data_IF_010833141638
#
_entry.id   IF_010833141638
#
_cell.length_a   1.000
_cell.length_b   1.000
_cell.length_c   1.000
_cell.angle_alpha   90.00
_cell.angle_beta   90.00
_cell.angle_gamma   90.00
#
_symmetry.space_group_name_H-M   'P 1'
#
loop_
_entity.id
_entity.type
_entity.pdbx_description
1 polymer ?
#
# COMPACT_ATOMS: atom_id res chain seq x y z
N UNK A 1 -18.50 -28.73 -38.87
CA UNK A 1 -18.80 -27.21 -38.66
C UNK A 1 -18.11 -26.96 -37.40
N UNK A 2 -17.54 -26.30 -37.12
CA UNK A 2 -16.94 -25.69 -35.34
C UNK A 2 -18.10 -24.46 -35.28
N UNK A 3 -19.28 -24.87 -34.31
CA UNK A 3 -20.24 -24.12 -33.91
C UNK A 3 -19.13 -22.81 -33.22
N UNK A 4 -18.98 -21.80 -33.64
CA UNK A 4 -18.44 -20.20 -32.55
C UNK A 4 -19.29 -19.75 -32.10
N UNK A 5 -19.40 -20.78 -30.91
CA UNK A 5 -20.02 -20.35 -29.28
C UNK A 5 -19.97 -18.53 -29.21
N UNK A 6 -20.84 -18.26 -29.29
CA UNK A 6 -20.83 -16.01 -29.45
C UNK A 6 -20.49 -15.74 -27.99
N UNK A 7 -19.55 -15.91 -27.53
CA UNK A 7 -19.53 -14.66 -26.32
C UNK A 7 -20.61 -14.11 -25.55
N UNK A 8 -20.94 -14.30 -24.52
CA UNK A 8 -22.23 -13.30 -24.28
C UNK A 8 -21.17 -11.86 -23.77
N UNK A 9 -21.70 -10.76 -24.82
CA UNK A 9 -21.12 -9.45 -24.83
C UNK A 9 -22.36 -8.43 -23.84
N UNK A 10 -22.04 -7.83 -22.96
CA UNK A 10 -22.84 -6.40 -22.15
C UNK A 10 -21.96 -5.72 -23.54
N UNK A 11 -23.16 -4.53 -22.90
CA UNK A 11 -22.96 -2.83 -23.25
C UNK A 11 -22.96 -2.37 -22.23
N UNK A 12 -22.27 -2.23 -21.58
CA UNK A 12 -22.04 -0.83 -20.60
C UNK A 12 -21.10 0.38 -21.01
N UNK A 13 -21.53 0.53 -22.10
CA UNK A 13 -20.67 1.81 -22.95
C UNK A 13 -21.09 3.03 -22.18
N UNK A 14 -21.64 3.77 -21.52
CA UNK A 14 -21.68 4.81 -20.42
C UNK A 14 -21.55 4.35 -19.56
N UNK A 15 -20.70 3.41 -19.02
CA UNK A 15 -20.68 3.06 -17.37
C UNK A 15 -18.66 2.62 -17.53
N UNK A 16 -18.15 3.25 -16.33
CA UNK A 16 -16.74 2.74 -15.81
C UNK A 16 -16.28 1.76 -15.00
N UNK A 17 -15.76 0.96 -15.56
CA UNK A 17 -14.63 0.14 -15.11
C UNK A 17 -13.52 0.05 -13.84
N UNK A 18 -14.29 -0.21 -12.74
CA UNK A 18 -12.88 -0.76 -11.31
C UNK A 18 -12.43 -1.31 -11.51
N UNK A 19 -11.07 -1.59 -11.22
CA UNK A 19 -10.90 -2.85 -11.07
C UNK A 19 -10.08 -3.05 -10.09
N UNK A 20 -10.34 -3.78 -9.04
CA UNK A 20 -10.12 -3.89 -7.90
C UNK A 20 -10.83 -3.62 -6.64
N UNK A 21 -11.40 -4.38 -5.77
CA UNK A 21 -11.90 -3.85 -4.51
C UNK A 21 -10.90 -3.84 -2.78
N UNK A 22 -9.59 -3.44 -3.29
CA UNK A 22 -8.86 -2.73 -2.22
C UNK A 22 -9.23 -1.42 -1.97
N UNK A 23 -8.21 -0.97 -1.08
CA UNK A 23 -8.26 0.48 -0.56
C UNK A 23 -8.54 1.66 -1.61
N UNK A 24 -8.22 1.58 -2.75
CA UNK A 24 -7.71 2.31 -3.69
C UNK A 24 -9.71 2.15 -4.41
N UNK A 25 -9.53 1.22 -4.93
CA UNK A 25 -10.90 0.62 -5.66
C UNK A 25 -11.97 1.08 -4.96
N UNK A 26 -12.73 0.91 -3.36
CA UNK A 26 -13.54 1.13 -1.98
C UNK A 26 -13.71 2.82 -2.93
N UNK A 27 -12.48 4.02 -2.27
CA UNK A 27 -12.94 4.88 -1.95
C UNK A 27 -13.14 5.46 -3.80
N UNK A 28 -12.68 5.05 -4.50
CA UNK A 28 -12.80 5.51 -6.05
C UNK A 28 -14.50 4.98 -6.37
N UNK A 29 -15.08 4.05 -6.04
CA UNK A 29 -16.49 3.65 -6.35
C UNK A 29 -17.29 4.90 -5.71
N UNK A 30 -16.85 5.16 -4.48
CA UNK A 30 -17.98 6.21 -3.52
C UNK A 30 -17.57 7.30 -4.20
N UNK A 31 -16.69 8.00 -4.53
CA UNK A 31 -15.97 9.39 -4.83
C UNK A 31 -17.20 9.21 -6.30
N UNK A 32 -17.20 8.15 -7.01
CA UNK A 32 -17.76 8.53 -8.88
C UNK A 32 -19.08 8.38 -8.15
N UNK A 33 -19.52 7.55 -7.41
CA UNK A 33 -20.88 7.71 -7.22
C UNK A 33 -21.63 8.62 -6.74
N UNK A 34 -20.30 9.26 -5.72
CA UNK A 34 -20.91 11.05 -5.12
C UNK A 34 -20.92 11.93 -6.51
N UNK A 35 -20.64 11.60 -7.44
CA UNK A 35 -20.78 12.86 -8.60
C UNK A 35 -21.74 12.06 -9.76
N UNK A 36 -22.03 11.22 -9.55
CA UNK A 36 -23.23 10.89 -10.22
C UNK A 36 -23.22 10.07 -11.61
N UNK A 37 -21.46 9.33 -11.66
CA UNK A 37 -21.33 8.67 -12.85
C UNK A 37 -21.47 7.02 -12.64
N UNK A 38 -22.40 6.09 -13.47
CA UNK A 38 -21.92 5.25 -13.76
C UNK A 38 -20.90 3.98 -13.32
N UNK A 39 -20.95 2.90 -12.46
CA UNK A 39 -19.69 1.97 -12.87
C UNK A 39 -20.12 0.76 -12.45
N UNK A 40 -19.07 -0.21 -12.85
CA UNK A 40 -19.29 -1.18 -12.30
C UNK A 40 -17.92 -1.73 -11.70
N UNK A 41 -17.44 -1.97 -10.25
CA UNK A 41 -16.19 -2.93 -9.89
C UNK A 41 -16.04 -3.83 -9.81
N UNK A 42 -15.33 -4.38 -10.27
CA UNK A 42 -15.07 -5.99 -10.58
C UNK A 42 -13.85 -6.66 -9.41
N UNK A 43 -14.13 -7.35 -8.50
CA UNK A 43 -13.28 -7.71 -7.42
C UNK A 43 -13.47 -9.34 -7.61
N UNK A 44 -12.06 -9.75 -7.75
CA UNK A 44 -11.80 -11.19 -8.14
C UNK A 44 -12.21 -12.22 -6.49
N UNK A 45 -11.95 -11.40 -5.35
CA UNK A 45 -12.16 -11.72 -4.25
C UNK A 45 -13.92 -12.11 -3.65
N UNK A 46 -14.15 -12.95 -2.50
CA UNK A 46 -15.33 -12.86 -2.42
C UNK A 46 -15.88 -11.29 -1.29
N UNK A 47 -14.96 -10.95 -1.42
CA UNK A 47 -15.58 -9.34 -0.38
C UNK A 47 -14.17 -8.72 -0.26
N UNK A 48 -14.13 -7.26 -0.05
CA UNK A 48 -13.67 -5.91 0.03
C UNK A 48 -12.60 -6.75 0.85
N UNK A 49 -10.86 -6.29 0.37
CA UNK A 49 -9.99 -5.83 1.53
C UNK A 49 -8.64 -5.70 0.77
N UNK A 50 -8.64 -6.04 -0.40
CA UNK A 50 -7.48 -6.53 -1.37
C UNK A 50 -6.13 -6.92 -0.67
N UNK A 51 -4.92 -6.42 -0.19
CA UNK A 51 -3.77 -6.59 0.50
C UNK A 51 -4.49 -6.70 1.95
N UNK A 52 -5.27 -6.64 2.27
CA UNK A 52 -5.88 -6.45 3.95
C UNK A 52 -6.62 -7.58 4.10
N UNK A 53 -6.87 -8.27 3.20
CA UNK A 53 -7.73 -9.71 3.15
C UNK A 53 -7.27 -10.67 3.42
N UNK A 54 -6.76 -10.70 4.87
CA UNK A 54 -5.75 -11.89 5.75
C UNK A 54 -5.98 -13.39 5.16
N UNK A 55 -5.44 -14.56 4.92
CA UNK A 55 -5.80 -15.45 4.58
C UNK A 55 -5.95 -15.29 2.49
N UNK A 56 -6.20 -14.63 2.27
CA UNK A 56 -6.36 -14.78 0.82
C UNK A 56 -5.57 -14.40 -0.42
N UNK A 57 -5.50 -14.84 -1.41
CA UNK A 57 -4.05 -14.86 -2.30
C UNK A 57 -3.67 -13.64 -3.11
N UNK A 58 -4.70 -12.56 -2.54
CA UNK A 58 -4.41 -10.79 -2.68
C UNK A 58 -3.66 -10.04 -1.74
N UNK A 59 -3.33 -11.36 -0.33
CA UNK A 59 -3.01 -10.44 0.40
C UNK A 59 -1.15 -10.82 1.07
N UNK A 60 -0.96 -9.50 1.08
CA UNK A 60 0.53 -9.19 1.77
C UNK A 60 0.91 -9.56 3.12
N UNK A 61 -0.32 -9.46 3.75
CA UNK A 61 -0.17 -9.06 5.17
C UNK A 61 -0.07 -10.77 6.22
N UNK A 62 0.41 -11.04 6.88
CA UNK A 62 0.54 -11.52 8.65
C UNK A 62 -0.27 -11.58 9.19
N UNK A 63 -0.47 -11.85 10.55
CA UNK A 63 -1.28 -12.19 11.73
C UNK A 63 -0.73 -10.95 12.64
N UNK A 64 -0.03 -10.89 12.78
CA UNK A 64 0.82 -9.89 13.82
C UNK A 64 0.98 -8.35 13.36
N UNK A 65 0.86 -8.59 11.67
CA UNK A 65 1.12 -7.40 11.19
C UNK A 65 -0.26 -5.92 12.01
N UNK A 66 0.63 -4.42 11.95
CA UNK A 66 -0.10 -3.20 12.60
C UNK A 66 0.20 -2.30 11.14
N UNK A 67 -0.61 -1.50 10.94
CA UNK A 67 -0.39 -0.11 9.99
C UNK A 67 1.29 0.54 10.48
N UNK A 68 2.10 1.32 9.59
CA UNK A 68 3.26 1.84 9.80
C UNK A 68 2.82 3.23 10.00
N UNK A 69 1.67 3.51 9.35
CA UNK A 69 1.08 5.47 9.97
C UNK A 69 0.22 5.15 11.09
N UNK A 70 -0.32 6.09 11.70
CA UNK A 70 -1.23 6.43 12.45
C UNK A 70 -2.46 7.01 12.24
N UNK A 71 -3.50 6.17 13.26
CA UNK A 71 -4.60 6.05 12.80
C UNK A 71 -5.23 7.43 11.64
N UNK A 72 -4.67 8.45 12.53
CA UNK A 72 -5.13 9.89 11.88
C UNK A 72 -4.22 10.29 10.65
N UNK A 73 -3.30 9.11 10.23
CA UNK A 73 -2.64 9.75 8.77
C UNK A 73 -3.06 8.05 8.01
N UNK A 74 -4.12 7.49 8.43
CA UNK A 74 -4.51 6.17 7.89
C UNK A 74 -5.91 6.50 7.33
N UNK A 75 -6.78 7.34 7.80
CA UNK A 75 -8.45 6.83 7.71
C UNK A 75 -8.41 7.92 6.26
N UNK A 76 -9.58 7.97 5.42
CA UNK A 76 -9.79 8.25 4.92
C UNK A 76 -10.36 9.78 4.74
N UNK A 77 -10.46 10.73 4.06
CA UNK A 77 -10.25 12.20 4.20
C UNK A 77 -11.74 12.55 4.62
N UNK A 78 -13.31 12.00 5.02
CA UNK A 78 -14.33 12.00 4.97
C UNK A 78 -15.04 11.16 5.76
N UNK A 79 -13.95 9.76 6.47
CA UNK A 79 -14.43 9.14 7.28
C UNK A 79 -13.61 8.54 8.24
N UNK A 80 -13.77 9.13 9.64
CA UNK A 80 -12.47 8.71 10.70
C UNK A 80 -12.46 7.52 10.97
N UNK A 81 -11.24 6.90 11.17
CA UNK A 81 -11.08 5.11 12.02
C UNK A 81 -12.20 5.54 13.58
N UNK A 82 -12.61 4.34 14.04
CA UNK A 82 -13.10 4.25 15.14
C UNK A 82 -11.88 4.72 16.38
N UNK A 83 -12.60 5.62 17.68
CA UNK A 83 -11.81 6.23 18.38
C UNK A 83 -11.27 4.86 19.27
N UNK A 84 -11.91 4.29 19.27
CA UNK A 84 -11.45 3.02 20.55
C UNK A 84 -10.39 1.86 19.46
N UNK A 85 -9.89 2.47 18.16
CA UNK A 85 -8.32 1.79 17.63
C UNK A 85 -7.56 2.43 18.07
N UNK A 86 -6.23 1.65 18.45
CA UNK A 86 -4.87 1.48 18.48
C UNK A 86 -4.62 2.83 17.95
N UNK A 87 -3.47 3.53 18.19
CA UNK A 87 -2.89 5.02 17.44
C UNK A 87 -2.38 4.04 16.27
N UNK A 88 -1.84 2.63 15.80
CA UNK A 88 -1.46 2.10 15.13
C UNK A 88 -2.30 0.52 14.73
N UNK A 89 -3.41 0.66 13.84
CA UNK A 89 -4.30 -0.12 13.75
C UNK A 89 -3.66 -1.71 13.54
N UNK A 90 -4.36 -2.33 13.73
CA UNK A 90 -3.79 -3.85 13.30
C UNK A 90 -4.62 -4.44 11.91
N UNK A 91 -4.03 -5.44 11.72
CA UNK A 91 -4.71 -5.41 10.05
C UNK A 91 -5.67 -6.06 10.02
N UNK A 92 -6.59 -6.92 11.35
CA UNK A 92 -8.11 -7.06 11.15
C UNK A 92 -8.88 -5.97 11.24
N UNK A 93 -8.61 -4.83 12.18
CA UNK A 93 -9.20 -3.33 12.03
C UNK A 93 -9.42 -2.42 10.67
N UNK A 94 -7.98 -3.07 10.24
CA UNK A 94 -7.92 -2.26 8.97
C UNK A 94 -8.94 -2.26 7.65
N UNK A 95 -8.83 -3.82 7.29
CA UNK A 95 -10.25 -4.49 6.71
C UNK A 95 -11.33 -4.25 7.15
N UNK A 96 -11.59 -4.58 8.45
CA UNK A 96 -13.34 -3.95 8.78
C UNK A 96 -13.43 -2.49 9.04
N UNK A 97 -12.33 -1.60 9.09
CA UNK A 97 -12.90 -0.43 8.59
C UNK A 97 -13.47 -0.31 7.07
N UNK A 98 -12.01 -0.65 6.24
CA UNK A 98 -12.43 -0.75 4.62
C UNK A 98 -13.66 -1.25 4.59
N UNK A 99 -14.20 -1.84 5.00
CA UNK A 99 -15.50 -2.85 4.91
C UNK A 99 -16.74 -2.17 5.60
N UNK A 100 -16.27 -1.55 6.71
CA UNK A 100 -17.84 -0.59 7.20
C UNK A 100 -17.78 0.65 6.18
N UNK A 101 -16.78 1.56 5.61
CA UNK A 101 -16.67 2.32 4.84
C UNK A 101 -17.50 1.73 3.22
N UNK A 102 -17.41 0.46 2.85
CA UNK A 102 -17.66 0.43 1.55
C UNK A 102 -19.39 -0.15 1.81
N UNK A 103 -19.66 -0.42 3.48
CA UNK A 103 -21.42 -0.35 3.35
C UNK A 103 -21.78 0.81 3.74
N UNK A 104 -21.36 1.27 4.44
CA UNK A 104 -21.80 2.99 5.00
C UNK A 104 -21.79 4.28 3.72
N UNK A 105 -20.92 3.37 2.36
CA UNK A 105 -20.85 4.54 1.34
C UNK A 105 -21.91 3.75 -0.04
N UNK A 106 -22.68 2.69 0.36
CA UNK A 106 -23.22 1.74 -0.52
C UNK A 106 -22.42 1.49 -2.01
N UNK A 107 -21.15 1.28 -2.12
CA UNK A 107 -20.31 0.45 -2.60
C UNK A 107 -20.78 -0.65 -3.09
N UNK A 108 -20.61 -2.01 -1.87
CA UNK A 108 -21.28 -3.04 -2.44
C UNK A 108 -22.53 -3.58 -3.58
N UNK A 109 -23.51 -2.66 -3.52
CA UNK A 109 -24.48 -2.43 -4.71
C UNK A 109 -23.85 -2.18 -6.07
N UNK A 110 -22.67 -1.73 -5.82
CA UNK A 110 -22.29 -1.96 -7.43
C UNK A 110 -20.50 -3.02 -7.73
N UNK A 111 -20.36 -3.49 -6.61
CA UNK A 111 -19.85 -4.30 -6.94
C UNK A 111 -20.06 -5.66 -7.62
N UNK A 112 -19.38 -6.64 -8.51
CA UNK A 112 -19.07 -7.65 -8.71
C UNK A 112 -18.33 -8.32 -7.95
N UNK A 113 -17.89 -9.30 -6.82
CA UNK A 113 -17.39 -10.30 -6.34
C UNK A 113 -17.14 -11.85 -6.98
N UNK A 114 -15.86 -12.47 -6.85
CA UNK A 114 -15.63 -13.76 -7.35
C UNK A 114 -15.60 -13.43 -9.29
N UNK A 115 -15.29 -12.51 -9.77
CA UNK A 115 -15.09 -12.36 -10.80
C UNK A 115 -13.78 -11.17 -11.15
N UNK A 116 -13.14 -12.09 -12.34
CA UNK A 116 -11.29 -11.90 -12.54
C UNK A 116 -11.65 -11.19 -13.93
N UNK A 117 -10.94 -10.07 -13.90
CA UNK A 117 -10.65 -9.45 -15.06
C UNK A 117 -9.30 -9.78 -15.98
N UNK A 118 -9.71 -10.31 -17.00
CA UNK A 118 -8.49 -11.38 -17.54
C UNK A 118 -7.34 -10.68 -18.59
N UNK A 119 -8.36 -9.68 -19.29
CA UNK A 119 -8.25 -8.83 -20.57
C UNK A 119 -8.68 -7.10 -20.78
N UNK A 120 -7.83 -6.09 -20.57
CA UNK A 120 -8.41 -4.59 -21.05
C UNK A 120 -7.44 -4.10 -22.30
N UNK A 121 -8.11 -3.76 -23.09
CA UNK A 121 -7.78 -3.63 -24.06
C UNK A 121 -8.47 -1.77 -24.99
N UNK A 122 -7.95 -0.96 -25.59
CA UNK A 122 -8.75 0.15 -25.73
C UNK A 122 -9.23 -0.06 -26.93
N UNK A 123 -10.58 0.18 -27.46
CA UNK A 123 -10.78 -0.21 -28.82
C UNK A 123 -10.96 2.14 -29.67
N UNK A 124 -9.93 1.62 -30.37
CA UNK A 124 -9.83 2.53 -30.90
C UNK A 124 -10.64 3.77 -31.46
N UNK A 125 -11.64 2.49 -32.71
CA UNK A 125 -12.47 3.19 -33.60
C UNK A 125 -14.31 3.82 -32.51
N UNK A 126 -14.14 3.46 -31.21
CA UNK A 126 -15.03 3.97 -30.75
C UNK A 126 -14.56 4.82 -29.10
N UNK A 127 -13.24 5.09 -28.91
CA UNK A 127 -12.85 5.54 -27.83
C UNK A 127 -13.33 4.59 -26.21
N UNK A 128 -13.76 3.52 -26.75
CA UNK A 128 -14.30 2.43 -25.50
C UNK A 128 -13.10 1.46 -25.12
N UNK A 129 -13.34 1.04 -24.19
CA UNK A 129 -12.32 -0.37 -23.71
C UNK A 129 -13.23 -1.64 -23.68
N UNK A 130 -12.70 -2.35 -23.85
CA UNK A 130 -12.94 -4.15 -23.94
C UNK A 130 -12.25 -4.04 -22.84
N UNK A 131 -13.26 -5.20 -21.96
CA UNK A 131 -13.25 -5.59 -20.90
C UNK A 131 -13.37 -7.31 -20.73
N UNK A 132 -12.04 -8.00 -21.02
CA UNK A 132 -12.71 -9.49 -20.61
C UNK A 132 -12.63 -10.03 -19.40
N UNK A 133 -13.71 -10.57 -18.84
CA UNK A 133 -13.71 -11.81 -17.39
C UNK A 133 -13.69 -12.97 -17.50
N UNK A 134 -13.25 -13.42 -16.18
CA UNK A 134 -13.33 -15.06 -16.56
C UNK A 134 -14.88 -15.60 -17.06
N UNK A 135 -14.67 -16.90 -17.44
CA UNK A 135 -16.13 -17.18 -18.40
C UNK A 135 -16.20 -16.43 -19.89
N UNK A 136 -15.07 -16.10 -20.08
CA UNK A 136 -15.00 -15.17 -21.30
C UNK A 136 -16.09 -14.02 -21.90
N UNK A 137 -16.42 -13.71 -20.54
CA UNK A 137 -17.33 -12.50 -20.72
C UNK A 137 -16.82 -11.03 -21.15
N UNK A 138 -17.28 -10.74 -22.04
CA UNK A 138 -16.85 -9.32 -22.58
C UNK A 138 -17.82 -7.84 -22.51
N UNK A 139 -17.60 -7.21 -22.03
CA UNK A 139 -18.35 -6.05 -21.83
C UNK A 139 -17.30 -4.89 -22.73
N UNK A 140 -18.01 -3.37 -22.86
CA UNK A 140 -17.45 -2.25 -23.57
C UNK A 140 -17.61 -1.01 -22.42
N UNK A 141 -16.69 -0.63 -21.75
CA UNK A 141 -16.73 0.41 -21.01
C UNK A 141 -16.30 2.13 -21.44
N UNK A 142 -16.83 2.91 -21.24
CA UNK A 142 -16.42 4.23 -21.01
C UNK A 142 -15.17 4.87 -21.00
N UNK A 143 -14.82 3.82 -19.96
CA UNK A 143 -13.12 4.02 -19.38
C UNK A 143 -13.10 2.73 -18.02
N UNK A 144 -11.68 3.03 -17.83
CA UNK A 144 -11.00 2.15 -16.91
C UNK A 144 -10.41 2.41 -15.93
N UNK A 145 -10.79 2.47 -14.32
CA UNK A 145 -9.80 3.27 -13.24
C UNK A 145 -9.37 1.29 -13.02
N UNK A 146 -7.89 1.87 -13.31
CA UNK A 146 -6.95 0.38 -12.73
C UNK A 146 -6.73 0.66 -10.86
N UNK A 147 -6.90 -0.29 -10.12
CA UNK A 147 -7.10 -0.38 -8.59
C UNK A 147 -6.68 -1.35 -8.00
N UNK A 148 -5.57 -1.92 -8.87
CA UNK A 148 -5.42 -3.47 -8.22
C UNK A 148 -4.26 -3.81 -7.68
N UNK A 149 -3.77 -2.62 -7.12
CA UNK A 149 -2.72 -2.54 -6.40
C UNK A 149 -0.95 -2.77 -6.81
N UNK A 150 -0.45 -2.56 -5.61
CA UNK A 150 1.08 -2.90 -6.51
C UNK A 150 1.86 -3.77 -5.56
N UNK A 151 1.13 -4.31 -4.69
CA UNK A 151 1.67 -5.82 -3.72
C UNK A 151 1.14 -6.63 -4.42
N UNK A 152 0.84 -7.42 -5.38
CA UNK A 152 0.46 -8.65 -6.01
C UNK A 152 1.59 -8.97 -6.59
N UNK A 153 2.94 -9.20 -7.46
CA UNK A 153 3.86 -9.68 -7.69
C UNK A 153 5.31 -9.66 -6.56
N UNK A 154 5.33 -10.92 -6.07
CA UNK A 154 6.77 -10.82 -4.82
C UNK A 154 8.02 -10.65 -5.75
N UNK A 155 9.31 -10.23 -5.06
CA UNK A 155 9.88 -10.40 -5.98
C UNK A 155 11.41 -11.17 -5.36
N UNK A 156 11.82 -12.08 -5.59
CA UNK A 156 12.93 -12.77 -5.16
C UNK A 156 14.31 -12.94 -5.85
N UNK A 157 14.98 -12.36 -5.04
CA UNK A 157 16.58 -12.44 -5.73
C UNK A 157 16.87 -13.53 -6.08
N UNK A 158 17.58 -13.78 -7.44
CA UNK A 158 18.18 -14.94 -7.78
C UNK A 158 19.51 -14.99 -7.32
N UNK A 159 19.67 -15.64 -6.49
CA UNK A 159 21.11 -16.19 -5.82
C UNK A 159 22.18 -17.36 -5.74
N UNK A 160 23.32 -17.70 -6.52
CA UNK A 160 24.15 -18.23 -7.31
C UNK A 160 23.76 -19.96 -5.69
N UNK A 161 24.09 -21.07 -6.30
CA UNK A 161 24.13 -21.98 -5.69
C UNK A 161 22.60 -22.58 -5.33
N UNK A 162 22.31 -23.36 -4.29
CA UNK A 162 21.08 -24.08 -4.00
C UNK A 162 20.86 -24.32 -2.08
N UNK A 163 19.61 -23.87 -1.86
CA UNK A 163 19.21 -23.89 -0.42
C UNK A 163 18.21 -25.15 -0.33
N UNK A 164 18.58 -26.26 0.57
CA UNK A 164 17.60 -27.62 0.82
C UNK A 164 16.95 -27.00 1.64
N UNK A 165 16.71 -25.66 2.45
CA UNK A 165 15.72 -25.51 3.83
C UNK A 165 14.27 -24.87 2.69
N UNK A 166 13.73 -24.30 3.76
CA UNK A 166 11.97 -23.66 3.31
C UNK A 166 12.25 -21.81 2.72
N UNK A 167 11.91 -21.67 1.94
CA UNK A 167 12.30 -20.31 1.14
C UNK A 167 10.55 -19.78 1.12
N UNK A 168 10.55 -18.64 1.26
CA UNK A 168 9.11 -18.42 1.62
C UNK A 168 9.08 -16.15 1.45
N UNK A 169 8.36 -16.01 0.22
CA UNK A 169 8.65 -14.47 0.21
C UNK A 169 7.37 -14.06 1.63
N UNK A 170 7.81 -12.69 1.81
CA UNK A 170 7.47 -12.38 3.25
C UNK A 170 5.54 -12.09 2.70
N UNK A 171 5.55 -11.73 1.74
CA UNK A 171 3.82 -12.28 1.04
C UNK A 171 2.99 -13.97 1.00
N UNK A 172 4.05 -14.68 1.53
CA UNK A 172 3.23 -15.78 1.69
C UNK A 172 4.04 -16.12 3.67
N UNK A 173 4.58 -15.70 4.48
CA UNK A 173 4.65 -15.63 5.58
C UNK A 173 3.08 -14.93 6.55
N UNK A 174 2.36 -16.17 7.12
CA UNK A 174 1.31 -15.63 7.66
C UNK A 174 1.46 -15.92 9.10
N UNK A 175 2.01 -17.17 9.63
CA UNK A 175 2.21 -16.83 11.12
C UNK A 175 3.58 -17.30 11.20
N UNK A 176 4.11 -16.87 12.95
CA UNK A 176 5.25 -17.38 12.86
C UNK A 176 5.57 -18.48 13.06
N UNK A 177 4.70 -19.97 13.03
CA UNK A 177 5.01 -20.74 13.35
C UNK A 177 5.85 -21.85 12.39
N UNK A 178 5.79 -21.36 11.17
CA UNK A 178 6.70 -21.82 10.19
C UNK A 178 8.51 -21.66 10.42
N UNK A 179 8.82 -20.88 11.50
CA UNK A 179 10.08 -20.73 12.40
C UNK A 179 10.34 -21.00 13.04
N UNK A 180 9.34 -21.81 14.10
CA UNK A 180 9.30 -22.31 15.31
C UNK A 180 10.50 -23.02 15.40
N UNK A 181 11.49 -22.76 16.31
CA UNK A 181 12.57 -23.59 16.75
C UNK A 181 13.78 -23.83 15.07
N UNK A 182 13.51 -23.34 14.43
CA UNK A 182 14.23 -22.97 13.34
C UNK A 182 15.73 -21.83 13.20
N UNK A 183 16.69 -21.98 12.70
CA UNK A 183 17.39 -20.62 12.38
C UNK A 183 16.90 -19.83 11.01
N UNK A 184 16.52 -18.55 11.22
CA UNK A 184 15.87 -18.04 10.30
C UNK A 184 16.64 -17.11 9.47
N UNK A 185 16.88 -16.72 8.37
CA UNK A 185 17.21 -15.66 7.70
C UNK A 185 16.38 -14.99 7.10
N UNK A 186 16.14 -13.59 7.79
CA UNK A 186 15.13 -12.65 6.80
C UNK A 186 16.29 -11.81 6.20
N UNK A 187 15.64 -11.63 4.33
CA UNK A 187 16.15 -10.85 4.03
C UNK A 187 15.61 -9.74 3.13
N UNK A 188 16.51 -8.41 3.46
CA UNK A 188 15.54 -7.37 3.04
C UNK A 188 15.40 -6.08 4.54
N UNK A 189 15.42 -4.84 4.23
CA UNK A 189 15.78 -3.94 4.73
C UNK A 189 14.04 -3.23 5.21
N UNK A 190 12.98 -3.59 4.36
CA UNK A 190 12.21 -2.91 4.60
C UNK A 190 11.31 -3.00 6.26
N UNK A 191 9.49 -2.71 6.03
CA UNK A 191 9.24 -2.45 7.35
C UNK A 191 8.67 -4.05 7.11
N UNK A 192 8.07 -4.79 6.16
CA UNK A 192 7.93 -6.09 6.51
C UNK A 192 9.12 -6.84 7.13
N UNK A 193 10.40 -7.00 6.44
CA UNK A 193 11.55 -7.64 6.89
C UNK A 193 12.13 -7.16 8.37
N UNK A 194 11.87 -5.74 8.75
CA UNK A 194 12.05 -6.04 10.28
C UNK A 194 11.14 -5.99 11.17
N UNK A 195 10.06 -6.35 10.82
CA UNK A 195 8.71 -5.99 11.67
C UNK A 195 9.09 -8.20 11.64
N UNK A 196 9.00 -8.97 10.47
CA UNK A 196 9.29 -10.57 10.68
C UNK A 196 10.53 -10.47 11.63
N UNK A 197 11.86 -10.08 11.40
CA UNK A 197 12.72 -10.83 11.74
C UNK A 197 12.89 -9.94 13.17
N UNK A 198 11.88 -9.37 14.16
CA UNK A 198 11.91 -8.75 15.25
C UNK A 198 10.70 -10.14 15.94
N UNK A 199 9.82 -10.26 14.93
CA UNK A 199 8.80 -11.43 15.27
C UNK A 199 9.58 -12.75 15.38
N UNK A 200 10.65 -12.94 14.71
CA UNK A 200 11.48 -14.24 14.72
C UNK A 200 12.08 -14.26 15.65
N UNK A 201 12.57 -13.67 16.77
CA UNK A 201 13.26 -13.66 17.72
C UNK A 201 12.48 -14.10 18.48
N UNK A 202 10.86 -14.21 18.93
CA UNK A 202 10.27 -14.85 19.90
C UNK A 202 9.95 -16.12 19.38
N UNK A 203 10.58 -16.60 18.16
CA UNK A 203 9.69 -18.12 17.87
C UNK A 203 11.25 -19.21 17.19
N UNK A 204 12.41 -18.46 16.98
CA UNK A 204 13.03 -19.56 16.20
C UNK A 204 14.40 -19.42 17.38
N UNK A 205 15.38 -20.49 17.06
CA UNK A 205 16.14 -20.50 17.45
C UNK A 205 17.34 -20.10 17.71
N UNK A 206 17.43 -19.57 16.07
CA UNK A 206 18.04 -18.30 16.05
C UNK A 206 17.78 -17.25 14.72
N UNK A 207 18.08 -16.06 14.85
CA UNK A 207 17.63 -14.80 13.76
C UNK A 207 18.69 -14.23 13.16
N UNK A 208 18.83 -14.33 11.69
CA UNK A 208 19.93 -13.34 10.91
C UNK A 208 18.46 -12.42 9.98
N UNK A 209 19.33 -10.97 9.90
CA UNK A 209 18.58 -10.05 9.44
C UNK A 209 19.62 -9.65 8.39
N UNK A 210 19.29 -10.00 6.67
CA UNK A 210 20.49 -9.61 6.01
C UNK A 210 20.04 -8.16 5.21
N UNK A 211 20.73 -7.27 5.20
CA UNK A 211 20.93 -6.21 4.90
C UNK A 211 21.60 -5.56 3.49
N UNK A 212 21.09 -5.53 2.36
CA UNK A 212 22.51 -5.02 1.43
C UNK A 212 23.06 -3.68 1.05
N UNK A 213 21.94 -2.50 1.84
CA UNK A 213 21.95 -1.10 2.07
C UNK A 213 21.45 -0.64 3.27
N UNK A 214 22.16 0.74 3.48
CA UNK A 214 21.80 1.09 4.91
C UNK A 214 20.71 2.25 4.99
N UNK A 215 19.92 2.14 5.50
CA UNK A 215 18.09 3.19 5.57
C UNK A 215 18.43 3.91 7.09
N UNK A 216 17.37 5.02 6.99
CA UNK A 216 17.27 5.67 8.03
C UNK A 216 15.77 4.94 8.84
N UNK A 217 16.43 4.22 10.08
CA UNK A 217 15.17 4.01 10.82
C UNK A 217 14.53 5.10 11.56
N UNK A 218 13.08 4.68 11.64
CA UNK A 218 12.08 5.78 12.61
C UNK A 218 11.16 4.95 13.42
N UNK A 219 11.56 5.64 14.59
CA UNK A 219 10.45 5.12 15.80
C UNK A 219 9.21 5.17 15.66
N UNK A 220 8.42 4.26 15.64
CA UNK A 220 6.57 4.93 15.85
C UNK A 220 6.71 5.66 16.18
N UNK A 221 6.85 6.21 17.80
CA UNK A 221 6.46 7.49 18.82
C UNK A 221 7.54 8.29 18.76
N UNK A 222 7.84 9.56 18.97
CA UNK A 222 8.34 10.19 19.48
C UNK A 222 8.16 11.53 20.40
N UNK A 223 8.89 11.34 21.49
CA UNK A 223 8.40 12.14 22.46
C UNK A 223 6.36 11.95 23.05
N UNK A 224 6.48 10.78 22.95
CA UNK A 224 4.69 10.47 23.13
C UNK A 224 4.59 10.75 22.44
N UNK A 225 4.52 11.36 21.06
CA UNK A 225 3.65 11.23 19.74
C UNK A 225 3.76 10.15 18.39
N UNK A 226 2.60 9.92 17.70
CA UNK A 226 3.08 9.23 16.14
C UNK A 226 4.40 10.19 15.73
N UNK A 227 5.14 9.15 15.09
CA UNK A 227 6.37 9.59 14.25
C UNK A 227 5.91 10.15 13.01
N UNK A 228 4.59 10.33 12.09
CA UNK A 228 4.25 11.44 10.99
C UNK A 228 3.32 12.17 11.11
N UNK A 229 3.20 12.46 12.82
CA UNK A 229 2.12 13.19 13.05
C UNK A 229 2.91 14.35 13.48
N UNK A 230 4.75 13.84 13.89
CA UNK A 230 5.50 15.14 14.13
C UNK A 230 6.36 15.35 12.91
N UNK A 231 6.21 14.97 11.69
CA UNK A 231 6.19 15.28 10.70
C UNK A 231 5.76 16.25 9.76
N UNK A 232 4.48 16.51 10.30
CA UNK A 232 3.56 17.68 9.66
C UNK A 232 4.54 19.04 10.32
N UNK A 233 4.86 18.57 11.41
CA UNK A 233 5.15 20.44 11.82
C UNK A 233 6.36 21.33 11.53
N UNK A 234 7.44 20.98 10.56
CA UNK A 234 8.19 21.33 9.75
C UNK A 234 7.96 21.95 8.72
N UNK A 235 6.76 21.09 8.43
CA UNK A 235 5.65 21.23 7.28
C UNK A 235 5.35 22.66 6.81
N UNK A 236 4.08 22.48 8.16
CA UNK A 236 3.16 23.88 8.91
C UNK A 236 4.37 25.15 8.78
N UNK A 237 5.51 24.75 9.71
CA UNK A 237 6.72 26.07 9.69
C UNK A 237 7.15 26.24 8.58
N UNK A 238 6.69 26.02 7.54
CA UNK A 238 7.82 26.08 5.79
C UNK A 238 9.13 25.59 6.13
N UNK A 239 9.48 24.89 6.50
CA UNK A 239 11.09 24.57 6.96
C UNK A 239 11.67 24.02 5.71
N UNK A 240 12.93 24.71 5.45
CA UNK A 240 13.11 24.09 3.75
C UNK A 240 13.53 22.73 3.80
N UNK A 241 13.83 21.93 3.06
CA UNK A 241 14.51 20.90 3.52
C UNK A 241 16.03 20.86 3.81
N UNK A 242 16.85 21.24 3.57
CA UNK A 242 17.86 21.57 4.00
C UNK A 242 17.78 21.33 5.80
N UNK A 243 16.91 22.63 6.14
CA UNK A 243 16.70 22.49 7.71
C UNK A 243 15.88 21.08 8.27
N UNK A 244 15.26 20.89 7.25
CA UNK A 244 14.47 19.21 7.64
C UNK A 244 15.41 18.01 7.83
N UNK A 245 16.43 17.88 6.66
CA UNK A 245 17.01 16.83 6.89
C UNK A 245 18.30 17.17 7.89
N UNK A 246 18.70 18.30 8.62
CA UNK A 246 19.81 18.90 9.37
C UNK A 246 19.23 18.38 10.91
N UNK A 247 17.98 18.65 11.38
CA UNK A 247 17.21 18.61 12.46
C UNK A 247 16.86 17.05 12.06
N UNK A 248 16.23 16.18 11.41
CA UNK A 248 16.08 14.99 11.38
C UNK A 248 17.09 14.34 11.39
N UNK A 249 17.94 14.62 10.86
CA UNK A 249 18.92 13.38 11.18
C UNK A 249 19.83 13.65 12.47
N UNK A 250 19.89 15.18 13.29
CA UNK A 250 20.26 15.10 14.87
C UNK A 250 19.10 14.31 15.25
N UNK A 251 17.58 14.32 15.40
CA UNK A 251 16.48 14.23 16.42
C UNK A 251 16.96 12.45 16.14
N UNK A 252 16.93 11.34 15.02
CA UNK A 252 16.92 10.41 14.90
C UNK A 252 18.29 9.72 15.34
N UNK A 253 19.06 10.16 16.38
CA UNK A 253 20.29 10.14 17.10
C UNK A 253 20.45 10.46 17.87
N UNK A 254 19.23 11.20 18.62
CA UNK A 254 19.01 11.11 20.06
C UNK A 254 17.74 10.57 20.38
N UNK A 255 16.89 9.68 19.71
CA UNK A 255 16.09 9.27 19.40
C UNK A 255 16.40 7.50 19.07
N UNK A 256 17.00 7.43 18.81
CA UNK A 256 17.48 5.93 18.34
C UNK A 256 18.10 5.32 19.67
N UNK A 257 18.71 4.06 19.57
CA UNK A 257 19.74 3.63 20.71
C UNK A 257 20.90 3.85 20.14
N UNK A 258 20.93 4.21 19.31
CA UNK A 258 22.39 4.97 18.23
C UNK A 258 22.54 4.37 16.82
N UNK A 259 23.90 4.71 16.28
CA UNK A 259 23.43 4.55 14.63
C UNK A 259 23.21 3.33 14.03
N UNK A 260 22.67 2.90 12.86
CA UNK A 260 22.70 1.85 12.49
C UNK A 260 24.00 0.85 12.07
N UNK A 261 25.07 1.34 12.27
CA UNK A 261 26.41 0.97 11.73
C UNK A 261 27.16 0.47 13.81
N UNK A 262 26.58 0.96 14.60
CA UNK A 262 26.90 0.49 16.09
C UNK A 262 26.52 -0.73 16.35
N UNK A 263 25.46 -1.22 15.32
CA UNK A 263 24.62 -2.78 15.34
C UNK A 263 24.82 -3.60 14.46
N UNK A 264 25.73 -3.30 12.91
CA UNK A 264 26.32 -4.11 12.42
C UNK A 264 25.27 -4.17 11.19
N UNK A 265 24.58 -2.51 10.71
CA UNK A 265 23.81 -2.66 9.80
C UNK A 265 24.63 -1.55 8.78
N UNK A 266 24.41 -1.27 7.76
CA UNK A 266 25.63 -0.65 6.93
C UNK A 266 24.42 0.62 7.25
N UNK A 267 25.47 1.66 6.77
CA UNK A 267 25.29 2.86 6.46
C UNK A 267 24.78 3.57 5.81
N UNK A 268 23.13 4.31 5.92
CA UNK A 268 22.63 5.30 5.25
C UNK A 268 23.78 5.27 3.99
N UNK A 269 23.37 5.50 2.21
CA UNK A 269 24.27 5.50 1.44
C UNK A 269 23.13 6.69 0.38
N UNK A 270 22.43 7.61 1.39
CA UNK A 270 21.83 8.29 0.79
C UNK A 270 21.54 9.28 1.88
N UNK A 271 20.73 10.83 1.46
CA UNK A 271 20.13 11.57 2.13
C UNK A 271 19.30 11.41 2.97
N UNK A 272 18.96 11.85 4.00
CA UNK A 272 17.29 11.46 5.06
C UNK A 272 16.64 11.92 3.93
N UNK A 273 14.98 11.15 3.82
CA UNK A 273 14.32 11.53 3.07
C UNK A 273 13.89 11.31 1.19
N UNK A 274 15.55 11.07 0.98
CA UNK A 274 15.85 10.38 -0.68
C UNK A 274 15.31 8.80 -0.33
N UNK A 275 15.23 8.51 0.21
CA UNK A 275 14.61 6.79 0.45
C UNK A 275 13.33 6.68 1.26
N UNK A 276 12.54 5.70 1.25
CA UNK A 276 11.67 4.90 1.55
C UNK A 276 11.93 4.83 3.46
N UNK A 277 11.28 5.58 4.75
CA UNK A 277 11.66 5.41 5.74
C UNK A 277 11.61 3.52 6.37
N UNK A 278 12.24 3.46 7.32
CA UNK A 278 11.94 1.74 8.10
C UNK A 278 11.47 2.50 9.10
N UNK A 279 9.92 1.97 9.48
CA UNK A 279 9.34 2.42 10.98
C UNK A 279 9.59 1.03 11.51
N UNK A 280 10.12 1.15 12.43
CA UNK A 280 10.05 0.23 13.26
C UNK A 280 11.29 0.59 14.86
N UNK A 281 10.63 0.32 16.04
CA UNK A 281 10.22 0.82 17.37
C UNK A 281 11.85 -0.31 18.24
N UNK A 282 11.49 -1.49 17.73
CA UNK A 282 12.24 -2.59 18.39
C UNK A 282 13.36 -3.11 17.85
N UNK A 283 13.63 -3.17 16.34
CA UNK A 283 14.82 -3.11 16.08
C UNK A 283 16.17 -3.68 16.57
N UNK A 284 16.45 -2.42 16.84
CA UNK A 284 17.91 -2.03 17.19
C UNK A 284 18.09 -2.49 18.91
N UNK A 285 16.57 -2.66 19.74
CA UNK A 285 16.72 -3.50 20.51
C UNK A 285 17.03 -4.66 20.84
N UNK A 286 16.63 -5.55 19.77
CA UNK A 286 17.15 -7.02 19.65
C UNK A 286 18.20 -7.05 19.10
N UNK A 287 18.87 -6.46 18.05
CA UNK A 287 20.13 -6.37 17.81
C UNK A 287 21.20 -5.52 18.84
N UNK A 288 20.87 -4.94 19.81
CA UNK A 288 22.00 -5.14 21.02
C UNK A 288 22.01 -5.30 21.86
N UNK A 289 20.49 -6.40 22.40
CA UNK A 289 20.26 -7.71 23.14
C UNK A 289 21.73 -8.78 22.74
N UNK A 290 21.54 -8.97 21.33
CA UNK A 290 22.11 -10.02 20.48
C UNK A 290 21.07 -11.26 20.06
N UNK A 291 19.77 -11.18 20.10
CA UNK A 291 18.63 -12.01 19.88
C UNK A 291 18.42 -12.27 18.39
N UNK A 292 18.80 -10.72 17.69
CA UNK A 292 19.09 -10.78 15.92
C UNK A 292 20.74 -10.24 16.14
N UNK A 293 20.82 -11.04 14.74
CA UNK A 293 22.19 -10.69 14.10
C UNK A 293 22.14 -10.07 12.90
N UNK A 294 22.56 -8.70 12.66
CA UNK A 294 22.60 -8.22 11.23
C UNK A 294 23.83 -8.78 10.53
N UNK A 295 23.50 -9.39 9.38
CA UNK A 295 24.58 -10.03 8.18
C UNK A 295 24.30 -8.67 6.72
N UNK A 296 25.33 -9.04 6.31
CA UNK A 296 25.94 -7.98 5.27
C UNK A 296 24.55 -8.34 3.68
N UNK A 297 24.60 -8.15 2.85
CA UNK A 297 24.28 -8.91 1.43
C UNK A 297 24.68 -10.84 1.31
N UNK A 298 23.84 -11.36 1.08
CA UNK A 298 23.76 -13.17 0.56
C UNK A 298 24.30 -12.73 -0.74
N UNK A 299 25.51 -14.00 -0.72
CA UNK A 299 26.27 -13.95 -1.88
C UNK A 299 26.04 -15.01 -2.41
N UNK A 300 25.80 -16.22 -2.08
CA UNK A 300 25.65 -18.07 -2.34
C UNK A 300 24.85 -18.93 -1.42
N UNK A 301 24.03 -18.83 -1.92
CA UNK A 301 23.22 -20.73 -1.33
C UNK A 301 23.79 -22.17 -1.26
N UNK A 302 24.51 -22.35 -0.04
CA UNK A 302 25.04 -23.77 -0.03
C UNK A 302 24.82 -24.66 0.83
N UNK A 303 23.50 -25.19 -0.24
CA UNK A 303 22.63 -26.50 0.91
C UNK A 303 21.83 -25.85 1.69
N UNK A 304 22.57 -26.07 3.31
CA UNK A 304 21.95 -25.90 4.72
C UNK A 304 22.37 -24.62 5.16
N UNK A 305 23.54 -23.88 4.25
CA UNK A 305 24.43 -22.45 4.92
C UNK A 305 24.12 -21.66 3.88
N UNK A 306 24.12 -20.28 4.34
CA UNK A 306 23.93 -19.32 3.67
C UNK A 306 25.58 -18.55 3.46
N UNK A 307 26.36 -18.12 3.00
CA UNK A 307 27.22 -17.07 2.64
C UNK A 307 27.05 -15.92 2.57
N UNK A 308 27.69 -14.70 3.03
CA UNK A 308 27.44 -13.23 3.15
C UNK A 308 28.91 -12.69 2.21
N UNK A 309 28.33 -11.63 2.00
CA UNK A 309 29.85 -10.72 1.70
C UNK A 309 30.39 -9.84 2.56
N UNK A 310 30.70 -10.59 3.38
CA UNK A 310 31.71 -10.46 4.22
C UNK A 310 32.43 -11.60 5.13
N UNK A 311 32.46 -12.27 3.61
CA UNK A 311 32.98 -13.92 4.01
C UNK A 311 32.40 -14.50 5.13
N UNK A 312 31.40 -14.67 5.74
CA UNK A 312 30.95 -15.54 6.89
C UNK A 312 29.60 -16.12 6.19
N UNK A 313 29.85 -17.32 7.11
CA UNK A 313 28.50 -18.16 6.33
C UNK A 313 27.90 -19.37 7.92
N UNK A 314 26.51 -18.93 7.77
CA UNK A 314 25.34 -19.62 8.84
C UNK A 314 24.61 -20.43 8.35
N UNK A 315 24.54 -21.45 9.09
CA UNK A 315 23.66 -22.47 8.88
C UNK A 315 22.42 -22.14 9.41
N UNK A 316 21.20 -22.29 8.26
CA UNK A 316 20.01 -21.58 8.07
C UNK A 316 19.12 -22.44 7.72
N UNK A 317 17.66 -22.76 8.47
CA UNK A 317 16.72 -23.51 7.96
C UNK A 317 15.63 -22.94 7.32
N UNK A 318 15.43 -22.08 7.36
CA UNK A 318 14.12 -20.84 6.74
C UNK A 318 14.84 -19.68 6.61
N UNK A 319 14.89 -19.38 4.66
CA UNK A 319 14.79 -18.16 4.47
C UNK A 319 13.51 -17.34 4.19
N UNK A 320 13.28 -16.22 4.72
CA UNK A 320 12.16 -14.88 4.80
C UNK A 320 12.62 -13.62 3.39
N UNK A 321 12.03 -14.04 2.49
CA UNK A 321 12.56 -12.90 1.33
C UNK A 321 11.57 -11.73 1.55
N UNK A 322 11.78 -10.91 2.46
CA UNK A 322 11.32 -9.57 2.49
C UNK A 322 11.72 -8.58 1.59
N UNK A 323 12.14 -8.79 0.08
CA UNK A 323 12.26 -7.91 -0.50
C UNK A 323 11.51 -7.17 -1.69
N UNK A 324 10.41 -7.39 -1.17
CA UNK A 324 9.63 -6.26 -1.70
C UNK A 324 8.40 -6.94 -3.22
N UNK A 325 8.02 -5.96 -4.07
CA UNK A 325 7.38 -6.76 -5.53
C UNK A 325 7.83 -5.55 -6.27
N UNK A 326 7.01 -6.12 -7.54
CA UNK A 326 6.93 -5.72 -8.77
C UNK A 326 5.50 -5.53 -9.18
N UNK A 327 5.71 -4.14 -9.69
CA UNK A 327 4.50 -3.62 -10.68
C UNK A 327 4.14 -4.46 -11.67
N UNK A 328 2.90 -4.58 -11.47
CA UNK A 328 2.15 -6.07 -12.58
C UNK A 328 0.66 -5.27 -12.48
N UNK A 329 0.42 -5.18 -13.92
CA UNK A 329 -1.24 -5.29 -14.34
C UNK A 329 -1.16 -6.22 -15.18
N UNK A 330 -1.53 -7.75 -14.89
CA UNK A 330 -1.49 -8.84 -15.52
C UNK A 330 -2.90 -8.93 -16.63
N UNK A 331 -3.97 -8.12 -16.53
CA UNK A 331 -4.59 -7.80 -17.36
C UNK A 331 -4.58 -6.33 -18.70
N UNK A 332 -3.88 -6.60 -18.65
CA UNK A 332 -3.24 -4.66 -19.30
C UNK A 332 -1.99 -4.94 -20.14
N UNK A 333 -1.81 -4.91 -21.48
CA UNK A 333 -0.64 -5.18 -22.72
C UNK A 333 0.14 -4.12 -21.94
N UNK A 334 1.26 -4.11 -21.67
CA UNK A 334 2.16 -3.74 -21.37
C UNK A 334 2.76 -2.17 -22.35
N UNK A 335 2.19 -2.82 -23.75
CA UNK A 335 2.41 -1.34 -25.15
C UNK A 335 1.24 -0.49 -25.19
N UNK A 336 0.04 -0.59 -24.41
CA UNK A 336 -0.21 0.28 -24.40
C UNK A 336 -0.44 1.48 -23.13
N UNK A 337 0.79 1.22 -22.65
CA UNK A 337 1.11 2.35 -21.85
C UNK A 337 2.96 2.98 -22.06
N UNK A 338 3.06 4.29 -21.80
CA UNK A 338 4.55 4.31 -22.05
C UNK A 338 5.06 4.40 -20.48
N UNK A 339 6.61 3.59 -21.01
CA UNK A 339 7.20 3.39 -19.71
C UNK A 339 8.36 3.91 -19.12
N UNK A 340 8.82 4.33 -18.69
CA UNK A 340 9.70 5.07 -17.83
C UNK A 340 10.72 4.40 -16.90
N UNK A 341 11.52 3.74 -17.63
CA UNK A 341 12.54 2.38 -16.41
C UNK A 341 10.98 1.17 -16.12
N UNK A 342 10.77 1.60 -15.05
CA UNK A 342 10.11 0.08 -14.31
C UNK A 342 8.43 0.55 -14.13
N UNK A 343 8.02 1.24 -14.48
CA UNK A 343 6.98 2.29 -14.07
C UNK A 343 6.13 2.70 -15.10
N UNK A 344 4.91 2.91 -15.30
CA UNK A 344 3.95 3.52 -16.57
C UNK A 344 4.66 5.21 -16.32
N UNK A 345 4.45 6.08 -17.38
CA UNK A 345 4.50 7.59 -17.04
C UNK A 345 3.11 7.82 -16.99
N UNK A 346 2.34 7.99 -15.80
CA UNK A 346 1.42 9.25 -15.80
C UNK A 346 1.92 10.30 -15.14
N UNK A 347 0.45 11.23 -15.14
CA UNK A 347 0.93 12.30 -14.54
C UNK A 347 -0.22 12.23 -12.78
N UNK A 348 1.08 12.33 -11.70
CA UNK A 348 0.36 12.31 -10.80
C UNK A 348 0.21 11.37 -10.19
N UNK A 349 1.15 10.06 -10.79
CA UNK A 349 0.89 8.45 -10.77
C UNK A 349 -0.58 8.12 -11.26
N UNK A 350 -1.61 8.94 -12.05
CA UNK A 350 -3.22 8.63 -11.90
C UNK A 350 -3.82 8.85 -13.43
N UNK A 351 -3.20 9.82 -14.44
CA UNK A 351 -3.71 10.06 -15.43
C UNK A 351 -2.86 9.45 -16.84
N UNK A 352 -3.49 8.75 -17.47
CA UNK A 352 -2.47 7.98 -18.93
C UNK A 352 -3.03 9.19 -19.83
N UNK A 353 -1.65 9.38 -20.51
CA UNK A 353 -1.25 10.45 -21.77
C UNK A 353 -1.76 10.47 -22.68
N UNK A 354 -1.60 8.80 -23.11
CA UNK A 354 -2.22 8.72 -24.10
C UNK A 354 -3.62 8.34 -24.81
N UNK A 355 -4.26 7.71 -23.63
CA UNK A 355 -5.75 7.39 -23.47
C UNK A 355 -6.66 8.16 -21.89
N UNK A 356 -7.13 8.87 -22.41
CA UNK A 356 -7.64 10.16 -21.38
C UNK A 356 -8.95 9.45 -20.85
N UNK A 357 -9.36 8.22 -20.61
CA UNK A 357 -10.35 7.03 -19.95
C UNK A 357 -9.34 6.25 -19.64
N UNK A 358 -8.46 6.05 -18.96
CA UNK A 358 -7.55 5.23 -18.61
C UNK A 358 -6.80 5.64 -17.34
N UNK A 359 -7.06 5.37 -15.87
CA UNK A 359 -6.71 6.06 -14.17
C UNK A 359 -6.10 4.90 -14.04
N UNK A 360 -5.32 5.01 -12.91
CA UNK A 360 -4.76 4.49 -11.72
C UNK A 360 -5.14 5.06 -10.76
N UNK A 361 -4.86 4.45 -9.41
CA UNK A 361 -5.60 5.15 -8.39
C UNK A 361 -5.32 4.10 -7.63
N UNK A 362 -4.11 4.86 -6.42
CA UNK A 362 -3.28 3.88 -5.34
C UNK A 362 -1.79 3.41 -5.83
N UNK A 363 -2.23 3.94 -7.10
CA UNK A 363 0.04 3.53 -7.76
C UNK A 363 0.74 4.54 -7.02
N UNK A 364 1.19 4.28 -6.19
CA UNK A 364 2.12 5.35 -5.34
C UNK A 364 2.45 4.78 -4.06
N UNK A 365 3.55 5.31 -3.40
CA UNK A 365 4.14 5.14 -2.28
C UNK A 365 4.68 5.94 -1.82
N UNK A 366 4.49 6.11 0.03
CA UNK A 366 4.90 7.26 0.88
C UNK A 366 5.04 7.22 1.89
N UNK A 367 5.55 7.60 2.82
CA UNK A 367 6.64 7.71 3.56
C UNK A 367 5.64 7.73 4.93
N UNK A 368 4.68 7.88 4.67
CA UNK A 368 3.34 7.81 5.78
C UNK A 368 1.79 7.61 5.07
N UNK A 369 0.67 7.45 5.35
CA UNK A 369 -0.86 7.15 5.14
C UNK A 369 -0.89 7.32 3.84
N UNK A 370 -1.39 6.33 3.32
CA UNK A 370 -1.55 6.09 2.11
C UNK A 370 -2.99 6.45 1.68
N UNK A 371 -4.27 6.24 2.60
CA UNK A 371 -5.32 5.88 1.80
C UNK A 371 -5.76 7.41 1.59
N UNK A 372 -5.57 8.47 2.77
CA UNK A 372 -6.50 9.33 2.25
C UNK A 372 -6.05 10.36 0.91
N UNK A 373 -4.53 9.78 0.79
CA UNK A 373 -4.06 10.55 -0.55
C UNK A 373 -4.95 9.44 -1.85
N UNK A 374 -4.98 8.15 -1.43
CA UNK A 374 -6.12 7.08 -2.62
C UNK A 374 -7.57 8.11 -2.58
N UNK A 375 -7.80 8.62 -1.44
CA UNK A 375 -8.87 9.17 -1.95
C UNK A 375 -8.75 10.54 -2.21
N UNK A 376 -7.73 11.69 -1.92
CA UNK A 376 -7.94 12.89 -2.72
C UNK A 376 -7.54 12.29 -4.18
N UNK A 377 -6.99 11.67 -4.74
CA UNK A 377 -6.58 10.82 -6.13
C UNK A 377 -8.05 10.29 -6.86
N UNK A 378 -9.10 9.64 -5.92
CA UNK A 378 -10.46 9.44 -6.47
C UNK A 378 -11.09 10.63 -6.55
N UNK A 379 -11.28 11.80 -5.63
CA UNK A 379 -11.54 12.80 -5.83
C UNK A 379 -11.50 14.03 -7.19
N UNK A 380 -10.35 13.49 -7.29
CA UNK A 380 -9.39 14.15 -8.46
C UNK A 380 -10.09 13.35 -9.74
N UNK A 381 -10.26 12.45 -9.94
CA UNK A 381 -10.89 11.75 -11.15
C UNK A 381 -11.91 12.06 -11.41
N UNK A 382 -12.94 11.55 -10.08
CA UNK A 382 -14.15 11.38 -10.13
C UNK A 382 -14.85 13.26 -10.69
N UNK A 383 -14.20 13.99 -10.09
CA UNK A 383 -14.62 15.76 -10.39
C UNK A 383 -13.99 16.09 -11.59
N UNK A 384 -12.78 15.37 -12.36
CA UNK A 384 -12.46 15.61 -13.91
C UNK A 384 -13.50 14.91 -14.51
N UNK A 385 -14.09 13.47 -14.69
CA UNK A 385 -15.08 12.94 -15.46
C UNK A 385 -16.33 13.77 -15.24
N UNK A 386 -16.71 14.35 -14.21
CA UNK A 386 -17.68 15.46 -14.03
C UNK A 386 -17.54 16.90 -15.01
N UNK A 387 -16.49 17.29 -14.81
CA UNK A 387 -15.74 18.53 -15.27
C UNK A 387 -16.20 18.08 -16.74
N UNK A 388 -15.74 16.77 -17.68
CA UNK A 388 -15.88 16.78 -18.87
C UNK A 388 -17.01 16.93 -19.47
N UNK A 389 -18.34 16.77 -18.23
CA UNK A 389 -19.68 17.12 -19.04
C UNK A 389 -20.17 18.05 -18.68
N UNK A 390 -19.77 18.74 -17.31
CA UNK A 390 -20.37 20.15 -16.77
C UNK A 390 -19.69 21.48 -17.03
N UNK A 391 -18.44 21.12 -17.15
CA UNK A 391 -17.43 22.34 -17.07
C UNK A 391 -16.33 21.64 -17.89
N UNK A 392 -16.69 21.74 -19.59
CA UNK A 392 -15.25 21.70 -20.71
C UNK A 392 -14.22 21.51 -20.65
N UNK A 393 -14.27 23.37 -20.54
CA UNK A 393 -13.14 24.55 -19.89
C UNK A 393 -12.43 24.38 -19.05
N UNK A 394 -13.17 23.54 -18.01
CA UNK A 394 -11.74 23.26 -16.67
C UNK A 394 -11.36 22.02 -16.86
N UNK A 395 -11.94 20.78 -17.99
CA UNK A 395 -11.28 19.69 -18.05
C UNK A 395 -10.09 20.01 -18.64
N UNK A 396 -10.12 20.44 -19.60
CA UNK A 396 -9.59 20.96 -20.96
C UNK A 396 -8.31 21.78 -20.22
N UNK A 397 -8.38 22.36 -18.96
CA UNK A 397 -7.27 23.01 -18.52
C UNK A 397 -6.61 22.39 -18.34
N UNK A 398 -6.99 20.76 -16.91
CA UNK A 398 -6.17 19.93 -16.05
C UNK A 398 -5.79 18.74 -17.55
N UNK A 399 -6.53 18.59 -18.58
CA UNK A 399 -5.69 17.88 -20.25
C UNK A 399 -4.03 18.39 -20.62
N UNK A 400 -4.34 19.76 -20.28
CA UNK A 400 -2.94 20.45 -20.83
C UNK A 400 -2.08 20.51 -19.81
N UNK A 401 -2.45 20.30 -18.85
CA UNK A 401 -1.56 19.97 -17.53
C UNK A 401 -1.29 18.51 -17.77
N UNK A 402 -2.07 17.77 -18.08
CA UNK A 402 -1.91 16.53 -17.87
C UNK A 402 -0.65 16.14 -18.90
N UNK A 403 -0.53 16.72 -20.18
CA UNK A 403 0.21 16.95 -21.34
C UNK A 403 1.42 17.33 -21.32
N UNK A 404 1.55 18.46 -20.24
CA UNK A 404 2.59 19.47 -20.57
C UNK A 404 4.03 18.86 -19.60
N UNK A 405 3.01 18.26 -18.44
CA UNK A 405 3.87 17.45 -16.94
C UNK A 405 5.49 17.64 -17.16
N UNK A 406 5.38 18.64 -15.72
CA UNK A 406 6.70 19.05 -15.69
C UNK A 406 7.20 19.18 -14.16
N UNK A 407 5.55 19.11 -13.59
CA UNK A 407 5.75 19.36 -12.26
C UNK A 407 6.07 18.08 -11.25
N UNK A 408 6.96 19.18 -10.24
CA UNK A 408 7.66 17.98 -9.01
C UNK A 408 7.19 18.47 -8.03
N UNK A 409 6.30 17.33 -7.46
CA UNK A 409 5.09 17.07 -6.25
C UNK A 409 5.86 16.34 -5.52
N UNK A 410 7.07 16.31 -5.51
CA UNK A 410 7.84 15.45 -4.88
C UNK A 410 8.35 16.99 -3.47
N UNK A 411 8.17 17.44 -3.38
CA UNK A 411 8.93 18.68 -2.45
C UNK A 411 10.24 19.00 -2.60
N UNK A 412 10.51 19.05 -3.64
CA UNK A 412 12.72 19.19 -3.90
C UNK A 412 13.30 17.86 -3.93
N UNK A 413 12.59 16.89 -3.01
CA UNK A 413 12.82 15.21 -3.07
C UNK A 413 13.47 14.32 -4.16
N UNK A 414 14.83 14.02 -4.55
CA UNK A 414 14.97 13.46 -5.16
C UNK A 414 15.51 12.33 -4.74
N UNK A 415 14.25 11.30 -5.01
CA UNK A 415 14.01 9.76 -4.46
C UNK A 415 15.73 9.20 -5.38
N UNK A 416 16.27 8.04 -4.71
CA UNK A 416 16.91 7.42 -4.81
C UNK A 416 16.35 6.51 -6.05
N UNK A 417 17.15 5.92 -7.19
CA UNK A 417 16.90 5.26 -8.37
C UNK A 417 16.96 3.74 -8.18
N UNK A 418 16.16 3.35 -7.60
CA UNK A 418 15.84 2.23 -7.12
C UNK A 418 14.34 1.74 -7.57
N UNK A 419 14.41 0.28 -7.48
CA UNK A 419 12.71 -0.36 -8.00
C UNK A 419 11.85 -0.14 -6.88
N UNK A 420 12.43 -0.09 -5.67
CA UNK A 420 11.60 0.66 -4.71
C UNK A 420 10.97 2.00 -4.86
N UNK A 421 11.44 2.88 -5.14
CA UNK A 421 11.27 4.26 -5.39
C UNK A 421 10.74 4.67 -6.77
N UNK A 422 10.39 3.60 -7.50
CA UNK A 422 9.88 4.18 -8.62
C UNK A 422 8.67 5.10 -8.62
N UNK A 423 7.53 4.53 -7.85
CA UNK A 423 6.39 4.90 -7.38
C UNK A 423 6.09 5.85 -6.27
N UNK A 424 7.31 6.53 -5.46
CA UNK A 424 7.49 7.09 -4.42
C UNK A 424 6.98 8.54 -4.89
N UNK A 425 6.34 9.27 -3.62
CA UNK A 425 6.07 10.46 -3.83
C UNK A 425 6.04 11.10 -2.20
N UNK A 426 6.46 12.23 -2.06
CA UNK A 426 6.39 13.01 -1.04
C UNK A 426 4.69 13.46 -0.23
N UNK A 427 4.60 12.86 0.56
CA UNK A 427 3.36 12.67 1.04
C UNK A 427 2.42 14.11 0.79
N UNK A 428 3.11 15.31 1.63
CA UNK A 428 2.68 16.63 2.10
C UNK A 428 2.60 17.25 0.26
N UNK A 429 3.75 17.27 -0.36
CA UNK A 429 3.21 18.11 -1.42
C UNK A 429 2.74 17.64 -2.27
N UNK A 430 2.55 15.81 -2.39
CA UNK A 430 1.53 15.66 -3.33
C UNK A 430 0.39 15.77 -3.14
N UNK A 431 0.00 15.49 -1.51
CA UNK A 431 -1.18 16.19 -1.28
C UNK A 431 -1.88 17.51 -1.34
N UNK A 432 -0.76 18.21 -1.38
CA UNK A 432 -1.08 20.13 -1.34
C UNK A 432 -1.90 19.67 -3.15
N UNK A 433 -0.89 19.31 -3.89
CA UNK A 433 -1.24 19.61 -5.37
C UNK A 433 -2.50 18.38 -5.29
N UNK A 434 -2.75 17.28 -5.23
CA UNK A 434 -4.13 16.85 -5.62
C UNK A 434 -5.34 17.77 -4.85
N UNK A 435 -5.16 18.44 -3.74
CA UNK A 435 -6.15 19.29 -3.60
C UNK A 435 -6.14 20.52 -4.03
N UNK A 436 -4.81 21.29 -4.37
CA UNK A 436 -5.44 22.07 -5.68
C UNK A 436 -6.17 21.92 -6.75
N UNK A 437 -5.53 21.10 -7.51
CA UNK A 437 -6.22 20.35 -8.38
C UNK A 437 -7.79 20.42 -8.17
N UNK A 438 -8.41 19.62 -7.28
CA UNK A 438 -9.22 19.51 -6.70
C UNK A 438 -10.64 20.43 -6.97
N UNK A 439 -10.02 21.19 -5.66
CA UNK A 439 -10.54 22.48 -5.99
C UNK A 439 -10.76 23.05 -6.96
N UNK A 440 -9.70 23.42 -8.10
CA UNK A 440 -10.19 23.78 -9.38
C UNK A 440 -11.09 23.18 -10.32
N UNK A 441 -11.65 22.29 -10.12
CA UNK A 441 -12.79 21.54 -10.67
C UNK A 441 -14.42 21.49 -9.87
N UNK A 442 -15.37 21.78 -10.73
CA UNK A 442 -16.47 21.90 -10.38
C UNK A 442 -16.44 20.82 -8.72
N UNK A 443 -17.15 21.07 -7.95
CA UNK A 443 -17.99 20.22 -7.10
C UNK A 443 -19.29 19.70 -7.78
N UNK A 444 -19.88 18.09 -7.07
CA UNK A 444 -20.90 17.85 -7.23
C UNK A 444 -22.40 18.78 -7.23
N UNK A 445 -23.05 18.83 -7.12
CA UNK A 445 -24.59 19.11 -6.00
C UNK A 445 -23.62 18.64 -5.09
N UNK A 446 -24.29 18.93 -4.08
CA UNK A 446 -24.77 18.50 -1.94
C UNK A 446 -25.69 17.16 -2.17
N UNK A 447 -25.31 15.96 -2.77
CA UNK A 447 -26.66 14.80 -2.52
C UNK A 447 -26.94 15.08 -1.45
N UNK A 448 -28.40 15.31 -1.32
CA UNK A 448 -28.93 15.32 -0.21
C UNK A 448 -28.63 14.39 0.94
N UNK A 449 -28.04 14.58 2.11
CA UNK A 449 -27.33 13.89 3.29
C UNK A 449 -28.49 12.77 3.55
N UNK A 450 -28.46 11.53 3.26
CA UNK A 450 -29.13 10.29 3.78
C UNK A 450 -28.92 10.13 5.52
N UNK A 451 -30.18 10.64 5.69
CA UNK A 451 -30.14 10.62 7.16
C UNK A 451 -29.56 9.80 7.78
N UNK A 452 -28.48 10.39 9.00
CA UNK A 452 -27.64 9.13 9.93
C UNK A 452 -28.80 8.49 10.32
N UNK A 453 -28.02 7.15 10.02
CA UNK A 453 -28.43 5.47 10.73
C UNK A 453 -28.87 5.94 12.30
N UNK A 454 -29.94 6.44 13.67
CA UNK A 454 -29.44 6.43 14.85
C UNK A 454 -27.91 5.18 14.74
N UNK A 455 -27.24 5.24 15.46
CA UNK A 455 -26.28 4.19 16.58
C UNK A 455 -27.09 3.59 17.20
N UNK A 456 -26.78 2.29 16.55
CA UNK A 456 -27.61 1.43 17.25
C UNK A 456 -27.19 1.43 18.77
N UNK A 457 -27.74 1.13 19.47
CA UNK A 457 -27.45 0.61 20.87
C UNK A 457 -26.91 -0.91 20.88
N UNK A 458 -25.29 -0.83 21.13
CA UNK A 458 -25.20 -2.22 21.54
C UNK A 458 -25.81 -2.71 22.67
N UNK A 459 -26.43 -3.42 22.77
CA UNK A 459 -26.57 -4.34 23.61
C UNK A 459 -25.69 -5.40 24.46
N UNK A 460 -24.96 -4.53 25.16
CA UNK A 460 -24.06 -5.05 26.75
C UNK A 460 -24.44 -6.21 26.60
N UNK A 461 -24.35 -7.27 26.52
CA UNK A 461 -24.42 -8.86 27.17
C UNK A 461 -23.46 -8.94 27.85
N UNK A 462 -23.62 -8.19 29.02
CA UNK A 462 -22.71 -8.98 30.09
C UNK A 462 -22.52 -10.03 30.53
N UNK A 463 -21.43 -10.56 30.04
CA UNK A 463 -20.59 -11.88 30.54
C UNK A 463 -20.37 -11.87 31.80
N UNK A 464 -21.14 -12.05 32.93
CA UNK A 464 -20.94 -11.96 34.29
C UNK A 464 -19.72 -13.27 34.70
N UNK A 465 -18.52 -12.58 35.12
CA UNK A 465 -17.31 -13.56 35.91
C UNK A 465 -17.80 -13.94 36.62
N UNK A 466 -17.93 -14.92 37.34
CA UNK A 466 -17.65 -15.95 38.49
C UNK A 466 -17.10 -15.52 39.59
N UNK A 467 -17.29 -14.73 40.64
CA UNK A 467 -16.94 -14.56 41.92
C UNK A 467 -16.17 -15.72 42.54
N UNK A 468 -14.97 -15.65 42.48
CA UNK A 468 -14.70 -16.95 43.58
C UNK A 468 -14.54 -16.42 44.96
N UNK A 469 -15.42 -17.53 45.85
CA UNK A 469 -15.43 -17.15 47.29
C UNK A 469 -14.24 -17.57 47.86
N UNK A 470 -13.03 -17.18 48.54
CA UNK A 470 -12.22 -17.46 49.27
C UNK A 470 -13.10 -17.84 50.83
N UNK A 471 -13.80 -19.12 50.74
CA UNK A 471 -13.78 -19.24 52.63
C UNK A 471 -12.59 -19.42 53.71
N UNK A 472 -12.45 -18.41 54.52
CA UNK A 472 -11.82 -18.47 55.63
C UNK A 472 -12.50 -19.64 56.41
N UNK A 473 -11.57 -20.48 57.18
CA UNK A 473 -11.78 -21.11 58.69
C UNK A 473 -10.38 -21.63 59.06
N UNK A 474 -10.87 -21.25 60.28
CA UNK A 474 -9.88 -21.86 61.16
C UNK A 474 -8.22 -21.01 61.09
#
# INVERSE_FOLDING_TARGET
>A
MTTMTTTPSRDDSQRYCIIGGGAAGITTAKNLREQGIDFDLIEREDDFGGTWYYGKPCSAIYRSVHMISSRAFSEYTDYPMPADYPTYARGDQALAYLRDYARRFGVYEHTEFNRTVLEVAPLPDSGLWRVELDGHEVRHYKGVLVCNGHLSKPRVPDYPGRFDGLQLHSALYKTPDVLKDKRVLVIGAGNSGCDIAVEAVHHAKAVFHSTRRGYYYWPKFLFGMPADEWAEWPLKLRMPLWARRFFGERLLRLTTAGQPEDYGLPKPDHKLFESHFIINSTLFYHLGHGDLVAKPDVVELRGDRVAFSDGSEEPIDVIIYATGFQLSFPFLDQSYLQWDKMQPRLYLNVFDRAHPNLFFVGLFQTSTGNWPLMDYQAQLVSRYLRAREAAPAKAARLDRLIQRDHSNWNGGIHFSDTQRHVIEVEHFAYRLQLKRLIRSLPAAPAMSARPARPAGAATAAAAATPRVRTGGAG
#
